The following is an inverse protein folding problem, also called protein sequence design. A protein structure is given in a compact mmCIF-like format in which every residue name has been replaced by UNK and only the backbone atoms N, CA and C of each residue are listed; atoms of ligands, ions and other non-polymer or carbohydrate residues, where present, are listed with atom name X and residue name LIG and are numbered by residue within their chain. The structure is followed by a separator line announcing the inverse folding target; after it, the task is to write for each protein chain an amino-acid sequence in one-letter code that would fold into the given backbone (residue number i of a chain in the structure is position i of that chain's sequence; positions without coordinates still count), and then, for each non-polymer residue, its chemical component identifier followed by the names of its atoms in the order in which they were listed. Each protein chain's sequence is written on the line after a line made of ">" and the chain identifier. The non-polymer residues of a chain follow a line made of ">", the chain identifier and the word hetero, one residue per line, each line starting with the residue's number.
data_IF_956556231771
#
_entry.id   IF_956556231771
#
_cell.length_a   1.000
_cell.length_b   1.000
_cell.length_c   1.000
_cell.angle_alpha   90.00
_cell.angle_beta   90.00
_cell.angle_gamma   90.00
#
_symmetry.space_group_name_H-M   'P 1'
#
loop_
_entity.id
_entity.type
_entity.pdbx_description
1 polymer ?
#
# COMPACT_ATOMS: atom_id res chain seq x y z
N UNK A 1 18.92 11.64 -7.54
CA UNK A 1 18.90 10.39 -6.78
C UNK A 1 18.09 9.50 -7.23
N UNK A 2 16.74 9.97 -7.98
CA UNK A 2 15.48 8.80 -8.45
C UNK A 2 15.85 8.51 -9.94
N UNK A 3 16.34 9.14 -10.42
CA UNK A 3 16.65 9.64 -12.16
C UNK A 3 18.54 8.33 -12.06
N UNK A 4 19.33 8.38 -11.24
CA UNK A 4 20.48 7.98 -11.08
C UNK A 4 20.33 6.58 -10.75
N UNK A 5 19.18 5.93 -9.95
CA UNK A 5 18.37 4.76 -9.69
C UNK A 5 17.94 3.80 -10.65
N UNK A 6 17.14 4.69 -11.90
CA UNK A 6 16.40 4.31 -12.94
C UNK A 6 17.39 3.65 -14.16
N UNK A 7 18.71 4.71 -14.16
CA UNK A 7 20.02 3.94 -15.26
C UNK A 7 20.92 3.14 -14.66
N UNK A 8 20.90 2.55 -13.53
CA UNK A 8 22.08 1.92 -12.86
C UNK A 8 21.53 0.26 -13.52
N UNK A 9 23.01 0.12 -13.57
CA UNK A 9 23.26 -1.48 -13.69
C UNK A 9 23.11 -2.70 -12.62
N UNK A 10 22.75 -3.76 -13.04
CA UNK A 10 22.29 -5.08 -12.11
C UNK A 10 23.75 -4.88 -11.31
N UNK A 11 25.23 -4.83 -11.41
CA UNK A 11 25.77 -5.00 -10.98
C UNK A 11 26.13 -3.66 -9.87
N UNK A 12 25.61 -2.28 -10.53
CA UNK A 12 25.75 -1.34 -9.35
C UNK A 12 24.94 -1.41 -8.61
N UNK A 13 23.67 -2.00 -8.85
CA UNK A 13 22.61 -1.87 -7.86
C UNK A 13 22.40 -3.03 -6.49
N UNK A 14 23.64 -4.33 -7.41
CA UNK A 14 24.23 -4.87 -6.17
C UNK A 14 24.74 -4.53 -5.09
N UNK A 15 26.03 -3.82 -5.71
CA UNK A 15 27.02 -2.89 -4.72
C UNK A 15 26.09 -1.74 -3.99
N UNK A 16 25.06 -1.54 -4.46
CA UNK A 16 24.61 -0.33 -3.76
C UNK A 16 23.45 -1.24 -2.04
N UNK A 17 22.90 -2.07 -2.84
CA UNK A 17 22.01 -3.23 -1.62
C UNK A 17 22.85 -3.59 -0.33
N UNK A 18 23.90 -4.08 -1.06
CA UNK A 18 25.03 -4.59 -0.28
C UNK A 18 25.59 -3.16 0.79
N UNK A 19 25.95 -2.42 0.08
CA UNK A 19 26.58 -1.33 1.19
C UNK A 19 25.04 -0.40 1.94
N UNK A 20 24.15 -0.82 1.60
CA UNK A 20 22.98 -0.44 2.69
C UNK A 20 22.54 -1.22 3.25
N UNK A 21 22.53 -2.87 3.31
CA UNK A 21 22.54 -3.73 3.70
C UNK A 21 23.73 -3.53 5.35
N UNK A 22 24.92 -3.23 4.82
CA UNK A 22 25.97 -3.33 5.84
C UNK A 22 25.88 -2.06 6.59
N UNK A 23 26.20 -0.67 6.20
CA UNK A 23 24.93 0.40 7.06
C UNK A 23 24.21 0.00 7.82
N UNK A 24 23.19 -0.40 7.42
CA UNK A 24 22.00 -0.62 8.47
C UNK A 24 22.65 -1.73 9.64
N UNK A 25 23.03 -2.78 9.15
CA UNK A 25 23.74 -3.74 10.37
C UNK A 25 24.12 -3.30 11.40
N UNK A 26 25.47 -2.08 10.79
CA UNK A 26 25.97 -1.21 11.00
C UNK A 26 25.12 -0.58 12.38
N UNK A 27 24.53 0.25 11.81
CA UNK A 27 23.46 1.29 12.56
C UNK A 27 22.72 0.23 13.52
N UNK A 28 22.27 -1.15 13.75
CA UNK A 28 21.01 -2.15 14.31
C UNK A 28 22.70 -2.43 15.15
N UNK A 29 23.36 -2.50 15.06
CA UNK A 29 24.56 -3.11 16.23
C UNK A 29 25.08 -2.27 16.97
N UNK A 30 24.70 -0.73 16.84
CA UNK A 30 25.27 0.11 17.46
C UNK A 30 24.16 0.98 18.06
N UNK A 31 22.63 0.48 18.25
CA UNK A 31 21.77 0.90 18.76
C UNK A 31 21.17 0.81 20.12
N UNK A 32 20.62 1.93 21.25
CA UNK A 32 20.61 2.04 22.45
C UNK A 32 19.15 1.15 22.40
N UNK A 33 18.94 0.32 23.73
CA UNK A 33 17.89 -0.24 23.80
C UNK A 33 16.21 0.58 23.71
N UNK A 34 16.40 1.40 24.07
CA UNK A 34 15.54 2.40 23.48
C UNK A 34 14.53 2.83 22.26
N UNK A 35 15.93 3.19 21.19
CA UNK A 35 15.74 2.99 19.93
C UNK A 35 14.94 1.37 19.51
N UNK A 36 16.27 0.53 19.51
CA UNK A 36 15.23 -0.95 19.17
C UNK A 36 14.11 -1.11 19.37
N UNK A 37 12.96 -0.64 20.74
CA UNK A 37 11.95 -0.45 21.01
C UNK A 37 10.94 -0.43 20.39
N UNK A 38 11.52 1.29 20.27
CA UNK A 38 10.90 1.76 19.54
C UNK A 38 10.74 1.28 18.10
N UNK A 39 11.82 1.26 17.38
CA UNK A 39 12.01 0.08 16.10
C UNK A 39 10.92 -1.35 15.80
N UNK A 40 11.08 -1.36 17.06
CA UNK A 40 10.26 -2.87 17.04
C UNK A 40 8.85 -2.59 17.06
N UNK A 41 8.57 -1.72 18.04
CA UNK A 41 7.00 -1.14 18.02
C UNK A 41 6.14 -0.78 16.78
N UNK A 42 7.41 -0.01 16.03
CA UNK A 42 7.21 0.65 14.51
C UNK A 42 6.80 -0.67 13.47
N UNK A 43 7.89 -1.76 13.34
CA UNK A 43 7.23 -2.98 12.81
C UNK A 43 6.06 -3.77 13.28
N UNK A 44 5.67 -3.90 14.48
CA UNK A 44 4.47 -5.10 14.91
C UNK A 44 3.49 -4.06 14.60
N UNK A 45 3.35 -2.70 14.97
CA UNK A 45 2.17 -1.56 14.35
C UNK A 45 1.80 -2.03 12.58
N UNK A 46 3.34 -1.92 12.02
CA UNK A 46 2.88 -1.91 10.58
C UNK A 46 2.46 -3.48 9.95
N UNK A 47 3.32 -3.61 10.90
CA UNK A 47 2.79 -5.79 9.98
C UNK A 47 1.33 -5.49 10.94
N UNK A 48 0.73 -5.51 11.66
CA UNK A 48 -0.54 -5.85 12.26
C UNK A 48 -1.41 -4.77 11.25
N UNK A 49 -1.21 -3.70 10.39
CA UNK A 49 -2.02 -2.63 9.74
C UNK A 49 -1.75 -3.73 8.73
N UNK A 50 -0.63 -3.81 7.71
CA UNK A 50 -0.81 -4.79 7.14
C UNK A 50 -1.41 -6.09 7.01
N UNK A 51 -1.13 -6.84 8.12
CA UNK A 51 -2.43 -7.99 8.42
C UNK A 51 -4.13 -7.47 7.80
N UNK A 52 -3.98 -6.84 8.58
CA UNK A 52 -5.76 -6.41 8.45
C UNK A 52 -6.04 -5.86 7.25
N UNK A 53 -5.35 -5.14 6.75
CA UNK A 53 -5.69 -5.13 5.55
C UNK A 53 -6.19 -6.16 4.29
N UNK A 54 -5.16 -7.05 4.46
CA UNK A 54 -5.22 -8.46 4.14
C UNK A 54 -6.10 -9.40 4.51
N UNK A 55 -6.72 -9.37 5.36
CA UNK A 55 -7.46 -10.32 6.40
C UNK A 55 -8.96 -9.98 6.66
N UNK A 56 -9.51 -8.58 5.77
CA UNK A 56 -10.63 -8.10 6.41
C UNK A 56 -11.34 -8.34 5.31
N UNK A 57 -12.13 -9.76 4.90
CA UNK A 57 -12.88 -10.19 4.16
C UNK A 57 -14.31 -9.19 4.01
N UNK A 58 -13.63 -8.46 3.08
CA UNK A 58 -15.19 -7.02 2.85
C UNK A 58 -16.22 -8.02 2.63
N UNK A 59 -16.65 -9.35 2.59
CA UNK A 59 -18.06 -9.92 2.72
C UNK A 59 -19.16 -9.68 3.37
N UNK A 60 -20.12 -8.77 3.29
CA UNK A 60 -21.14 -7.90 3.75
C UNK A 60 -20.39 -6.76 4.77
N UNK A 61 -19.43 -6.72 4.37
CA UNK A 61 -19.00 -4.48 5.04
C UNK A 61 -20.21 -4.00 4.41
N UNK A 62 -20.87 -3.80 3.35
CA UNK A 62 -21.70 -3.01 3.07
C UNK A 62 -23.07 -2.60 3.67
N UNK A 63 -23.23 -4.27 4.64
CA UNK A 63 -23.81 -3.86 6.10
C UNK A 63 -23.41 -3.34 7.25
N UNK A 64 -22.31 -2.96 7.60
CA UNK A 64 -21.49 -3.03 8.59
C UNK A 64 -20.14 -1.97 8.61
N UNK A 65 -20.87 -0.81 7.80
CA UNK A 65 -20.30 0.49 7.34
C UNK A 65 -19.48 1.18 8.37
N UNK A 66 -18.37 1.07 8.37
CA UNK A 66 -17.76 1.62 9.73
C UNK A 66 -17.20 2.99 8.47
N UNK A 67 -17.44 4.47 9.40
CA UNK A 67 -16.87 5.53 9.43
C UNK A 67 -15.42 5.60 9.24
N UNK A 68 -14.55 4.99 9.87
CA UNK A 68 -13.16 5.07 9.96
C UNK A 68 -12.86 4.19 9.62
N UNK A 69 -12.87 3.40 8.92
CA UNK A 69 -12.34 2.74 7.78
C UNK A 69 -11.83 3.38 6.33
N UNK A 70 -10.87 2.96 6.29
CA UNK A 70 -10.49 3.67 4.92
C UNK A 70 -10.74 2.59 3.51
N UNK A 71 -11.82 2.29 3.43
CA UNK A 71 -12.09 1.09 2.06
C UNK A 71 -11.33 1.43 1.14
N UNK A 72 -10.89 2.92 0.56
CA UNK A 72 -9.91 2.76 -0.44
C UNK A 72 -8.71 2.51 -1.01
N UNK A 73 -8.25 1.94 0.50
CA UNK A 73 -6.63 1.01 0.74
C UNK A 73 -6.67 -0.40 0.56
N UNK A 74 -8.20 -0.83 0.35
CA UNK A 74 -8.41 -2.29 0.51
C UNK A 74 -7.97 -2.48 -1.04
N UNK A 75 -7.33 -3.71 -0.91
CA UNK A 75 -6.47 -4.23 -2.28
C UNK A 75 -7.94 -5.05 -3.36
N UNK A 76 -9.03 -5.08 -2.75
CA UNK A 76 -10.47 -5.61 -3.39
C UNK A 76 -11.18 -4.65 -3.58
N UNK A 77 -10.98 -3.31 -3.61
CA UNK A 77 -11.51 -2.02 -3.42
C UNK A 77 -11.22 -1.41 -5.24
N UNK A 78 -11.88 -1.91 -6.05
CA UNK A 78 -11.15 -0.99 -7.36
C UNK A 78 -12.08 -0.41 -7.46
N UNK A 79 -12.66 1.07 -7.43
CA UNK A 79 -13.13 1.77 -7.73
C UNK A 79 -12.51 2.75 -9.14
N UNK A 80 -13.52 2.04 -10.29
CA UNK A 80 -12.77 2.51 -11.56
C UNK A 80 -13.01 4.32 -11.93
N UNK A 81 -12.84 4.54 -12.81
CA UNK A 81 -12.90 6.09 -13.32
C UNK A 81 -14.30 5.99 -14.13
N UNK A 82 -15.56 7.31 -13.62
CA UNK A 82 -16.68 7.60 -13.79
C UNK A 82 -16.57 8.59 -15.42
N UNK A 83 -16.00 7.77 -16.33
CA UNK A 83 -15.33 8.13 -17.90
C UNK A 83 -16.44 7.70 -18.96
N UNK A 84 -17.32 6.95 -18.94
CA UNK A 84 -18.44 6.90 -19.95
C UNK A 84 -19.76 7.73 -19.90
N UNK A 85 -20.59 8.49 -20.87
CA UNK A 85 -21.69 9.09 -20.90
C UNK A 85 -22.27 7.80 -21.05
N UNK A 86 -23.70 8.12 -20.12
CA UNK A 86 -24.92 7.43 -20.36
C UNK A 86 -25.74 8.08 -21.53
N UNK A 87 -26.02 7.12 -22.42
CA UNK A 87 -27.01 7.41 -23.66
C UNK A 87 -28.09 8.08 -23.32
N UNK A 88 -28.83 7.54 -22.24
CA UNK A 88 -30.28 8.03 -22.25
C UNK A 88 -30.30 9.11 -20.93
N UNK A 89 -29.08 9.16 -19.99
CA UNK A 89 -29.38 10.37 -19.11
C UNK A 89 -28.45 11.22 -18.70
N UNK A 90 -27.28 11.30 -20.02
CA UNK A 90 -26.66 11.99 -20.05
C UNK A 90 -25.13 11.59 -18.84
N UNK A 91 -25.42 11.25 -17.97
CA UNK A 91 -25.00 10.83 -16.24
C UNK A 91 -23.59 10.45 -16.57
N UNK A 92 -22.73 10.41 -16.39
CA UNK A 92 -21.40 9.80 -15.92
C UNK A 92 -21.58 8.38 -15.43
N UNK A 93 -20.25 7.31 -15.85
CA UNK A 93 -21.00 5.78 -15.10
C UNK A 93 -19.57 5.53 -15.30
N UNK A 94 -19.52 4.48 -14.30
CA UNK A 94 -18.46 3.22 -14.85
C UNK A 94 -18.19 2.58 -16.15
N UNK A 95 -17.09 1.74 -16.45
CA UNK A 95 -16.96 1.01 -17.39
C UNK A 95 -17.52 0.27 -17.67
N UNK A 96 -17.83 -0.38 -16.65
CA UNK A 96 -18.69 -1.78 -16.14
C UNK A 96 -20.15 -2.09 -15.63
N UNK A 97 -20.51 -0.84 -15.45
CA UNK A 97 -22.10 -1.09 -14.93
C UNK A 97 -22.93 -1.44 -15.77
N UNK A 98 -23.59 -2.22 -15.54
CA UNK A 98 -24.93 -3.17 -16.02
C UNK A 98 -25.49 -2.18 -17.06
N UNK A 99 -26.11 -2.99 -17.80
CA UNK A 99 -27.61 -1.81 -18.68
C UNK A 99 -28.88 -2.23 -17.76
N UNK A 100 -29.06 -1.28 -17.04
CA UNK A 100 -31.01 -1.49 -16.28
C UNK A 100 -30.70 -1.59 -14.51
N UNK A 101 -29.82 -0.85 -14.17
CA UNK A 101 -29.80 -0.37 -12.42
C UNK A 101 -29.78 1.22 -12.95
#
# INVERSE_FOLDING_TARGET
>A
AAETRSSESSEQREVRLDTDRMCTNQIRSSETTEFRERRLQNVRISTARSRQTLHSDLNLSAFHYDSNYDYSLHPNVVIGKMDKICMYCSALKFKNKMRGM
#
